data_IF_737136121116
#
_entry.id   IF_737136121116
#
_cell.length_a   1.000
_cell.length_b   1.000
_cell.length_c   1.000
_cell.angle_alpha   90.00
_cell.angle_beta   90.00
_cell.angle_gamma   90.00
#
_symmetry.space_group_name_H-M   'P 1'
#
loop_
_entity.id
_entity.type
_entity.pdbx_description
1 polymer ?
#
# COMPACT_ATOMS: atom_id res chain seq x y z
N UNK A 1 12.77 -13.49 -12.33
CA UNK A 1 13.18 -12.72 -11.23
C UNK A 1 12.55 -12.56 -10.34
N UNK A 2 12.30 -13.27 -8.65
CA UNK A 2 11.56 -13.41 -7.85
C UNK A 2 12.09 -12.15 -6.98
N UNK A 3 11.06 -11.14 -6.55
CA UNK A 3 11.25 -9.81 -6.36
C UNK A 3 10.97 -10.08 -4.55
N UNK A 4 11.96 -10.18 -3.90
CA UNK A 4 12.00 -10.42 -2.62
C UNK A 4 10.98 -9.97 -1.20
N UNK A 5 10.25 -8.54 -1.81
CA UNK A 5 9.27 -7.91 -0.73
C UNK A 5 7.86 -7.08 -1.32
N UNK A 6 7.80 -7.72 -2.52
CA UNK A 6 6.49 -7.35 -3.23
C UNK A 6 5.92 -8.48 -4.14
N UNK A 7 5.01 -8.80 -4.14
CA UNK A 7 3.83 -9.70 -4.64
C UNK A 7 2.71 -8.75 -5.49
N UNK A 8 2.72 -9.09 -6.81
CA UNK A 8 1.55 -9.25 -7.87
C UNK A 8 0.32 -9.32 -7.51
N UNK A 9 -0.82 -9.04 -6.75
CA UNK A 9 -2.46 -9.79 -6.81
C UNK A 9 -2.79 -9.76 -8.23
N UNK A 10 -2.82 -8.64 -8.56
CA UNK A 10 -3.28 -8.05 -10.28
C UNK A 10 -2.15 -7.62 -10.79
N UNK A 11 -1.03 -8.48 -12.01
CA UNK A 11 -0.61 -7.98 -12.66
C UNK A 11 -0.49 -6.43 -13.42
N UNK A 12 0.46 -5.88 -13.07
CA UNK A 12 0.67 -4.13 -13.59
C UNK A 12 -0.72 -3.48 -12.90
N UNK A 13 -1.25 -3.60 -11.91
CA UNK A 13 -2.34 -2.76 -11.02
C UNK A 13 -2.23 -2.85 -9.55
N UNK A 14 -2.06 -4.04 -8.90
CA UNK A 14 -2.40 -4.00 -7.31
C UNK A 14 -1.36 -5.16 -6.90
N UNK A 15 -0.58 -4.16 -6.22
CA UNK A 15 0.66 -5.48 -5.60
C UNK A 15 0.58 -4.80 -3.80
N UNK A 16 1.19 -5.96 -3.02
CA UNK A 16 1.17 -6.14 -2.01
C UNK A 16 2.64 -6.20 -1.55
N UNK A 17 3.06 -5.59 -0.42
CA UNK A 17 4.22 -5.79 -0.31
C UNK A 17 4.50 -5.27 1.55
N UNK A 18 6.02 -5.22 1.55
CA UNK A 18 6.31 -4.64 3.10
C UNK A 18 6.41 -3.42 3.06
N UNK A 19 7.33 -2.97 4.49
CA UNK A 19 7.54 -1.16 5.14
C UNK A 19 8.96 -1.33 3.95
N UNK A 20 9.36 -1.96 3.31
CA UNK A 20 10.81 -2.27 2.77
C UNK A 20 10.13 -1.52 1.45
N UNK A 21 9.32 -2.29 0.50
CA UNK A 21 8.98 -1.54 -0.54
C UNK A 21 8.55 -0.83 -0.60
N UNK A 22 7.78 -0.12 0.57
CA UNK A 22 6.43 1.25 0.18
C UNK A 22 7.82 2.40 0.57
N UNK A 23 8.52 1.69 1.66
CA UNK A 23 9.72 3.26 1.68
C UNK A 23 10.84 3.35 0.60
N UNK A 24 11.05 2.39 -0.53
CA UNK A 24 11.87 2.08 -1.76
C UNK A 24 11.59 2.92 -2.49
N UNK A 25 12.04 4.52 -2.76
CA UNK A 25 11.79 4.95 -3.65
C UNK A 25 11.95 4.45 -5.48
N UNK A 26 12.88 3.10 -5.27
CA UNK A 26 13.66 2.67 -6.78
C UNK A 26 12.28 1.59 -6.71
N UNK A 27 11.64 1.13 -5.70
CA UNK A 27 10.91 -0.02 -5.69
C UNK A 27 9.11 0.47 -6.90
N UNK A 28 9.26 1.74 -5.90
CA UNK A 28 7.99 2.29 -6.20
C UNK A 28 8.01 3.16 -7.81
N UNK A 29 9.29 3.13 -8.70
CA UNK A 29 9.57 3.49 -9.61
C UNK A 29 9.30 2.33 -10.58
N UNK A 30 10.06 1.63 -10.61
CA UNK A 30 10.23 0.25 -10.88
C UNK A 30 8.67 -0.08 -11.53
N UNK A 31 7.75 -0.41 -10.42
CA UNK A 31 6.85 -0.81 -10.77
C UNK A 31 5.49 0.31 -11.09
N UNK A 32 6.14 1.61 -11.42
CA UNK A 32 5.42 2.58 -11.58
C UNK A 32 4.28 3.16 -10.76
N UNK A 33 4.11 2.72 -9.51
CA UNK A 33 3.36 3.12 -8.59
C UNK A 33 2.68 4.44 -8.68
N UNK A 34 1.34 4.81 -8.53
CA UNK A 34 0.63 5.79 -8.74
C UNK A 34 0.07 6.34 -6.88
N UNK A 35 0.06 5.10 -6.87
CA UNK A 35 -0.75 4.98 -5.28
C UNK A 35 -0.28 3.98 -4.07
N UNK A 36 0.14 4.86 -2.83
CA UNK A 36 0.06 3.52 -1.89
C UNK A 36 -1.16 3.69 -0.64
N UNK A 37 -1.43 2.27 -0.16
CA UNK A 37 -2.13 2.38 0.60
C UNK A 37 -1.54 1.97 2.08
N UNK A 38 -1.11 2.61 3.25
CA UNK A 38 -0.44 2.19 4.29
C UNK A 38 -1.86 1.81 5.48
N UNK A 39 -1.80 0.73 5.64
CA UNK A 39 -2.06 -0.31 7.48
C UNK A 39 -0.81 -0.12 7.97
N UNK A 40 -0.83 1.06 8.47
CA UNK A 40 0.02 1.52 9.52
C UNK A 40 -0.45 2.78 10.30
N UNK A 41 0.74 2.75 11.87
CA UNK A 41 1.01 3.88 12.55
C UNK A 41 2.02 4.50 12.36
N UNK A 42 2.96 3.95 11.50
CA UNK A 42 4.50 4.14 11.36
C UNK A 42 4.12 5.24 10.03
N UNK A 43 4.63 6.36 9.96
CA UNK A 43 5.47 7.69 9.22
C UNK A 43 6.44 6.95 8.31
N UNK A 44 6.01 7.16 7.27
CA UNK A 44 6.96 6.49 5.65
C UNK A 44 7.87 7.94 5.14
N UNK A 45 9.28 7.94 5.64
CA UNK A 45 9.85 8.75 5.05
C UNK A 45 9.35 9.36 2.97
N UNK A 46 8.86 8.42 2.67
CA UNK A 46 8.27 8.88 1.04
C UNK A 46 7.19 9.57 1.09
N UNK A 47 6.34 10.25 2.66
CA UNK A 47 5.96 10.79 2.46
C UNK A 47 6.02 12.36 2.05
N UNK A 48 7.07 12.45 1.34
CA UNK A 48 7.90 13.86 0.14
C UNK A 48 6.55 13.98 -0.74
N UNK A 49 5.64 15.21 -0.46
CA UNK A 49 5.08 15.75 -1.44
C UNK A 49 5.15 15.58 -2.98
N UNK A 50 6.90 15.81 -3.01
CA UNK A 50 7.33 16.52 -4.51
C UNK A 50 7.26 14.55 -5.27
N UNK A 51 6.38 13.72 -4.87
CA UNK A 51 7.06 12.57 -5.68
C UNK A 51 5.97 11.90 -6.57
N UNK A 52 4.28 13.00 -6.47
CA UNK A 52 3.57 12.83 -7.27
C UNK A 52 2.59 11.50 -6.97
N UNK A 53 2.80 11.11 -6.04
CA UNK A 53 2.09 9.81 -5.71
C UNK A 53 1.17 10.08 -4.90
N UNK A 54 -0.09 9.52 -4.82
CA UNK A 54 -0.98 9.65 -3.83
C UNK A 54 -1.18 8.22 -2.89
N UNK A 55 -1.43 8.76 -1.58
CA UNK A 55 -1.21 8.06 -0.54
C UNK A 55 -2.53 8.16 0.18
N UNK A 56 -2.85 7.30 0.58
CA UNK A 56 -3.90 6.64 2.00
C UNK A 56 -3.44 6.05 3.43
N UNK A 57 -3.77 6.56 4.15
CA UNK A 57 -3.12 5.59 5.17
C UNK A 57 -4.34 5.58 6.48
N UNK A 58 -4.23 4.06 7.03
CA UNK A 58 -5.09 4.08 8.14
C UNK A 58 -4.58 3.79 8.97
N UNK A 59 -4.41 4.73 9.58
CA UNK A 59 -3.65 4.56 10.95
C UNK A 59 -4.07 4.05 12.39
N UNK A 60 -3.83 2.15 11.95
CA UNK A 60 -3.95 1.46 12.97
C UNK A 60 -2.82 0.49 13.68
N UNK A 61 -2.87 0.78 15.31
CA UNK A 61 -2.19 0.09 15.99
C UNK A 61 -2.24 -0.63 16.16
N UNK A 62 -1.34 -1.80 15.90
CA UNK A 62 -0.69 -2.85 16.34
C UNK A 62 -1.22 -3.60 17.95
N UNK A 63 -2.58 -3.61 17.95
CA UNK A 63 -3.88 -4.23 19.06
C UNK A 63 -4.60 -5.15 18.87
N UNK A 64 -4.85 -6.65 19.01
CA UNK A 64 -5.72 -7.66 18.53
C UNK A 64 -7.06 -7.02 18.73
N UNK A 65 -7.73 -5.44 19.09
CA UNK A 65 -8.90 -5.52 19.24
C UNK A 65 -8.72 -4.24 17.65
N UNK A 66 -8.14 -3.62 16.94
CA UNK A 66 -8.30 -2.69 16.32
C UNK A 66 -9.28 -3.15 15.03
N UNK A 67 -10.40 -2.32 14.79
CA UNK A 67 -11.63 -2.78 14.11
C UNK A 67 -11.02 -2.22 12.49
N UNK A 68 -10.29 -3.49 11.76
CA UNK A 68 -9.75 -3.07 10.58
C UNK A 68 -11.09 -2.80 9.87
N UNK A 69 -12.24 -3.81 10.21
CA UNK A 69 -13.35 -3.61 9.11
C UNK A 69 -14.12 -2.42 8.53
N UNK A 70 -13.88 -1.47 10.10
CA UNK A 70 -14.57 0.13 9.47
C UNK A 70 -13.57 0.50 8.34
N UNK A 71 -12.41 0.17 8.28
CA UNK A 71 -11.97 0.56 7.76
C UNK A 71 -11.70 0.22 5.53
N UNK A 72 -12.40 -1.09 5.58
CA UNK A 72 -12.35 -2.01 4.57
C UNK A 72 -13.45 -0.87 3.57
N UNK A 73 -14.34 -0.26 4.18
CA UNK A 73 -15.30 0.43 2.71
C UNK A 73 -13.96 1.93 1.83
N UNK A 74 -13.10 2.81 3.02
CA UNK A 74 -12.50 3.25 2.64
C UNK A 74 -11.47 3.01 1.87
N UNK A 75 -10.73 1.77 2.38
CA UNK A 75 -8.99 1.09 1.67
C UNK A 75 -10.41 0.35 0.21
N UNK A 76 -11.08 -0.02 0.24
CA UNK A 76 -11.71 -0.72 -1.28
C UNK A 76 -11.75 0.17 -2.01
N UNK A 77 -12.42 1.77 -1.90
CA UNK A 77 -12.74 2.31 -2.67
C UNK A 77 -11.12 3.40 -3.15
N UNK A 78 -10.57 3.30 -2.25
CA UNK A 78 -8.83 4.13 -2.92
C UNK A 78 -8.74 2.61 -3.48
N UNK A 79 -8.57 1.78 -3.50
CA UNK A 79 -8.31 0.42 -4.62
C UNK A 79 -8.57 1.13 -5.90
N UNK A 80 -9.93 0.60 -5.82
CA UNK A 80 -10.88 0.88 -7.22
C UNK A 80 -10.60 1.81 -7.61
N UNK A 81 -10.93 3.45 -7.44
CA UNK A 81 -10.00 4.46 -7.71
C UNK A 81 -9.09 4.40 -8.46
N UNK A 82 -7.89 4.09 -7.88
CA UNK A 82 -6.33 3.92 -8.02
C UNK A 82 -6.64 2.84 -9.77
N UNK A 83 -7.34 1.87 -9.77
CA UNK A 83 -7.00 0.49 -10.90
C UNK A 83 -8.23 1.85 -11.69
N UNK A 84 -9.14 2.25 -11.62
CA UNK A 84 -10.12 2.55 -12.30
C UNK A 84 -9.32 3.93 -12.85
N UNK A 85 -8.61 4.91 -12.64
CA UNK A 85 -7.93 5.76 -13.11
C UNK A 85 -6.59 5.35 -13.96
N UNK A 86 -6.49 4.00 -14.29
CA UNK A 86 -5.33 2.99 -15.06
C UNK A 86 -4.20 3.52 -14.17
N UNK A 87 -3.90 3.55 -12.74
CA UNK A 87 -3.31 3.39 -12.04
C UNK A 87 -2.65 2.39 -11.25
N UNK A 88 -1.82 2.60 -10.63
CA UNK A 88 -0.78 1.00 -9.69
C UNK A 88 -1.15 1.52 -8.37
N UNK A 89 -1.15 0.67 -7.96
CA UNK A 89 -1.21 0.99 -6.14
C UNK A 89 -0.84 -0.31 -5.40
N UNK A 90 -0.07 0.07 -4.69
CA UNK A 90 0.75 -0.80 -3.61
C UNK A 90 0.08 -0.56 -2.09
N UNK A 91 -0.24 -1.84 -1.73
CA UNK A 91 -1.17 -2.36 -0.73
C UNK A 91 0.07 -3.18 0.50
N UNK A 92 0.72 -2.23 1.57
CA UNK A 92 1.58 -2.50 2.97
C UNK A 92 1.06 -2.35 4.27
N UNK A 93 1.81 -3.15 5.23
CA UNK A 93 1.32 -3.63 6.37
C UNK A 93 2.99 -3.18 6.86
N UNK A 94 3.09 -2.93 8.19
CA UNK A 94 4.17 -2.92 9.11
C UNK A 94 4.45 -4.53 9.48
N UNK A 95 3.36 -5.63 8.82
CA UNK A 95 3.92 -6.60 9.08
C UNK A 95 3.04 -7.52 7.62
N UNK A 96 3.65 -8.10 6.76
CA UNK A 96 2.80 -8.62 5.77
C UNK A 96 1.81 -9.67 6.03
N UNK A 97 1.66 -10.18 7.08
CA UNK A 97 1.47 -11.17 7.71
C UNK A 97 -0.03 -10.99 8.08
N UNK A 98 -0.48 -9.71 7.96
CA UNK A 98 -2.02 -8.97 8.64
C UNK A 98 -2.81 -8.94 7.89
N UNK A 99 -3.11 -9.28 6.60
CA UNK A 99 -3.84 -8.97 5.56
C UNK A 99 -4.51 -10.37 5.51
N UNK A 100 -6.32 -10.37 5.98
CA UNK A 100 -6.55 -11.14 5.52
C UNK A 100 -7.66 -11.29 4.94
N UNK A 101 -6.87 -11.44 2.80
CA UNK A 101 -7.51 -12.29 1.99
C UNK A 101 -7.81 -13.40 1.77
#
# INVERSE_FOLDING_TARGET
MVWKNVDAIIENKLYLGNLVAARSTRSLSDHRITHVLSVCADLIPAELPQSGIRRMRIPIEDVDYADLLIHLPSACQFIDHAIRSGGRILVHDVQASRIPF
#
